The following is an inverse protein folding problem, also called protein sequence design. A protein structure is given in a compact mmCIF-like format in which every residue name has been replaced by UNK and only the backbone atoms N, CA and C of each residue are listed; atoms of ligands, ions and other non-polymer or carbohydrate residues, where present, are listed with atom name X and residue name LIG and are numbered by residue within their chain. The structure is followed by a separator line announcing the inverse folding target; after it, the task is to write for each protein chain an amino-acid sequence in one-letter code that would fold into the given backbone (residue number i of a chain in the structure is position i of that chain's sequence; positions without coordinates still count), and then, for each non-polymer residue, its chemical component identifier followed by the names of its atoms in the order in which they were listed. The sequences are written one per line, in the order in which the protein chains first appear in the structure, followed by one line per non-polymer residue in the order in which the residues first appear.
data_IF_714828256267
#
_entry.id   IF_714828256267
#
_cell.length_a   1.000
_cell.length_b   1.000
_cell.length_c   1.000
_cell.angle_alpha   90.00
_cell.angle_beta   90.00
_cell.angle_gamma   90.00
#
_symmetry.space_group_name_H-M   'P 1'
#
loop_
_entity.id
_entity.type
_entity.pdbx_description
1 polymer ?
#
# COMPACT_ATOMS: atom_id res chain seq x y z
N UNK A 1 14.74 -27.56 13.04
CA UNK A 1 15.59 -26.50 14.35
C UNK A 1 14.39 -25.28 14.53
N UNK A 2 13.71 -25.70 16.40
CA UNK A 2 13.25 -24.69 16.47
C UNK A 2 13.47 -23.50 16.34
N UNK A 3 12.84 -22.32 15.62
CA UNK A 3 13.68 -21.23 15.64
C UNK A 3 13.39 -20.20 16.73
N UNK A 4 13.85 -20.05 17.64
CA UNK A 4 13.93 -19.35 19.26
C UNK A 4 13.47 -18.13 19.11
N UNK A 5 12.95 -17.07 19.40
CA UNK A 5 12.81 -15.68 19.59
C UNK A 5 14.03 -15.27 20.69
N UNK A 6 15.00 -14.99 20.54
CA UNK A 6 15.94 -14.53 21.23
C UNK A 6 15.90 -12.69 22.02
N UNK A 7 15.82 -13.05 22.95
CA UNK A 7 14.78 -12.11 23.89
C UNK A 7 16.70 -10.88 23.73
N UNK A 8 17.18 -10.95 24.30
CA UNK A 8 18.40 -10.36 24.14
C UNK A 8 18.69 -9.61 22.81
N UNK A 9 18.75 -10.28 21.83
CA UNK A 9 19.19 -10.10 20.36
C UNK A 9 17.90 -9.17 19.91
N UNK A 10 16.49 -9.38 20.68
CA UNK A 10 15.64 -8.15 19.79
C UNK A 10 15.72 -7.18 20.70
N UNK A 11 15.93 -7.41 22.14
CA UNK A 11 16.42 -5.67 22.79
C UNK A 11 17.11 -5.29 22.69
N UNK A 12 18.54 -5.62 22.37
CA UNK A 12 19.41 -4.81 21.28
C UNK A 12 19.12 -4.25 20.27
N UNK A 13 18.11 -4.89 19.78
CA UNK A 13 18.05 -4.20 18.29
C UNK A 13 16.85 -3.27 18.39
N UNK A 14 16.27 -3.49 19.78
CA UNK A 14 15.34 -2.48 19.45
C UNK A 14 14.91 -1.87 21.30
N UNK A 15 16.02 -1.29 21.68
CA UNK A 15 15.72 -0.93 23.23
C UNK A 15 14.76 -0.82 23.80
N UNK A 16 14.41 0.38 22.65
CA UNK A 16 13.02 0.53 23.26
C UNK A 16 11.60 -0.20 24.00
N UNK A 17 11.84 -1.66 23.66
CA UNK A 17 10.48 -2.70 23.88
C UNK A 17 10.60 -2.77 25.15
N UNK A 18 11.89 -2.82 25.88
CA UNK A 18 11.89 -3.58 27.19
C UNK A 18 11.14 -2.78 27.75
N UNK A 19 10.87 -1.54 28.00
CA UNK A 19 10.31 -0.27 28.61
C UNK A 19 8.73 -0.54 28.18
N UNK A 20 8.35 -1.22 27.25
CA UNK A 20 6.86 -0.85 26.78
C UNK A 20 6.39 -2.21 26.91
N UNK A 21 7.26 -3.59 27.37
CA UNK A 21 6.99 -4.44 27.80
C UNK A 21 6.85 -4.90 29.44
N UNK A 22 7.52 -4.25 30.19
CA UNK A 22 6.97 -3.74 31.65
C UNK A 22 6.07 -2.96 31.45
N UNK A 23 5.89 -1.82 30.95
CA UNK A 23 4.30 -0.96 31.32
C UNK A 23 3.12 -2.27 31.26
N UNK A 24 3.16 -2.86 30.00
CA UNK A 24 1.87 -3.44 29.46
C UNK A 24 1.91 -4.71 29.91
N UNK A 25 2.87 -5.22 30.63
CA UNK A 25 3.05 -6.60 31.63
C UNK A 25 2.92 -7.38 30.60
N UNK A 26 3.48 -7.75 29.52
CA UNK A 26 3.54 -8.29 28.52
C UNK A 26 4.52 -9.61 28.33
N UNK A 27 3.96 -10.64 28.56
CA UNK A 27 4.40 -12.00 28.78
C UNK A 27 5.31 -11.87 27.32
N UNK A 28 6.46 -12.82 27.68
CA UNK A 28 7.59 -13.07 26.88
C UNK A 28 7.24 -14.08 25.71
N UNK A 29 6.33 -15.38 27.40
CA UNK A 29 5.94 -16.59 26.18
C UNK A 29 5.27 -16.86 25.49
N UNK A 30 4.22 -15.74 25.12
CA UNK A 30 3.34 -15.80 24.47
C UNK A 30 3.70 -15.06 22.97
N UNK A 31 5.05 -14.46 23.16
CA UNK A 31 5.63 -13.41 22.09
C UNK A 31 6.53 -14.81 21.59
N UNK A 32 7.05 -15.63 21.80
CA UNK A 32 8.12 -16.69 21.72
C UNK A 32 6.54 -17.79 20.89
N UNK A 33 5.70 -18.09 21.33
CA UNK A 33 4.76 -18.90 20.62
C UNK A 33 4.34 -18.11 19.69
N UNK A 34 3.58 -16.88 19.50
CA UNK A 34 3.53 -16.21 18.13
C UNK A 34 4.36 -16.09 17.25
N UNK A 35 5.50 -15.92 17.65
CA UNK A 35 6.92 -16.08 16.70
C UNK A 35 6.79 -17.18 16.27
N UNK A 36 6.66 -18.64 16.75
CA UNK A 36 7.22 -19.93 16.66
C UNK A 36 5.35 -20.80 15.30
N UNK A 37 4.72 -20.04 16.06
CA UNK A 37 3.56 -20.24 15.33
C UNK A 37 3.32 -19.57 13.68
N UNK A 38 4.25 -18.24 13.71
CA UNK A 38 4.23 -17.23 12.74
C UNK A 38 5.11 -17.81 11.84
N UNK A 39 6.02 -18.40 12.00
CA UNK A 39 7.27 -19.15 10.85
C UNK A 39 7.03 -20.53 10.22
N UNK A 40 5.96 -21.17 10.63
CA UNK A 40 5.34 -22.33 10.73
C UNK A 40 4.36 -22.01 9.10
N UNK A 41 3.43 -20.76 9.49
CA UNK A 41 2.50 -20.14 8.56
C UNK A 41 3.35 -19.62 7.37
N UNK A 42 4.56 -19.00 7.44
CA UNK A 42 5.37 -18.16 6.75
C UNK A 42 5.42 -18.48 4.85
N UNK A 43 5.54 -19.88 4.76
CA UNK A 43 5.73 -20.26 3.06
C UNK A 43 3.85 -20.13 2.63
N UNK A 44 3.18 -20.53 3.21
CA UNK A 44 1.61 -20.45 3.31
C UNK A 44 1.14 -19.08 2.84
N UNK A 45 1.82 -18.13 3.23
CA UNK A 45 1.70 -16.53 3.23
C UNK A 45 2.18 -16.11 2.08
N UNK A 46 3.07 -16.98 1.84
CA UNK A 46 4.08 -16.56 0.45
C UNK A 46 3.27 -16.99 -0.78
N UNK A 47 2.91 -18.24 -0.62
CA UNK A 47 1.57 -18.35 -1.55
C UNK A 47 0.93 -17.90 -1.67
N UNK A 48 0.05 -17.40 -0.74
CA UNK A 48 -1.41 -17.04 -0.52
C UNK A 48 -0.80 -15.10 -1.30
N UNK A 49 0.05 -14.55 -0.93
CA UNK A 49 0.42 -13.29 -1.33
C UNK A 49 0.73 -13.14 -2.74
N UNK A 50 1.33 -14.31 -3.91
CA UNK A 50 1.36 -14.72 -5.06
C UNK A 50 0.64 -14.97 -5.57
N UNK A 51 -0.38 -15.14 -4.84
CA UNK A 51 -1.75 -15.77 -5.56
C UNK A 51 -2.47 -14.34 -5.83
N UNK A 52 -3.13 -13.06 -4.68
CA UNK A 52 -3.36 -12.16 -4.82
C UNK A 52 -2.65 -11.21 -5.86
N UNK A 53 -1.92 -11.38 -5.49
CA UNK A 53 -0.56 -10.82 -6.71
C UNK A 53 -0.54 -11.19 -7.58
N UNK A 54 -0.83 -12.06 -8.48
CA UNK A 54 -1.15 -12.90 -9.63
C UNK A 54 -2.85 -12.47 -10.25
N UNK A 55 -3.61 -12.28 -9.63
CA UNK A 55 -4.70 -11.43 -10.04
C UNK A 55 -4.44 -9.94 -10.02
N UNK A 56 -4.11 -9.51 -9.66
CA UNK A 56 -3.58 -8.17 -9.46
C UNK A 56 -2.86 -7.75 -11.30
N UNK A 57 -1.94 -8.51 -10.94
CA UNK A 57 -1.24 -8.43 -12.12
C UNK A 57 -1.96 -8.60 -13.47
N UNK A 58 -3.45 -9.23 -13.90
CA UNK A 58 -3.91 -9.31 -15.22
C UNK A 58 -4.79 -8.19 -14.88
N UNK A 59 -4.62 -6.91 -14.23
CA UNK A 59 -5.78 -5.75 -14.32
C UNK A 59 -4.42 -4.79 -15.22
N UNK A 60 -5.14 -4.11 -16.08
CA UNK A 60 -4.39 -3.83 -17.36
C UNK A 60 -3.88 -2.23 -16.83
N UNK A 61 -4.99 -1.94 -15.94
CA UNK A 61 -4.21 -0.56 -14.86
C UNK A 61 -2.92 -0.58 -14.06
N UNK A 62 -2.56 -1.89 -14.01
CA UNK A 62 -1.49 -2.09 -13.17
C UNK A 62 -0.21 -2.40 -13.87
N UNK A 63 0.97 -1.69 -13.29
CA UNK A 63 2.45 -1.64 -14.20
C UNK A 63 3.04 -3.21 -13.46
N UNK A 64 2.77 -2.83 -11.95
CA UNK A 64 3.73 -4.06 -11.55
C UNK A 64 3.28 -4.44 -10.01
N UNK A 65 3.35 -5.78 -9.61
CA UNK A 65 3.12 -5.77 -8.39
C UNK A 65 4.13 -6.53 -7.80
N UNK A 66 4.15 -6.17 -6.66
CA UNK A 66 5.45 -6.58 -5.55
C UNK A 66 4.46 -7.09 -3.95
N UNK A 67 5.31 -8.47 -3.55
CA UNK A 67 4.42 -8.88 -2.18
C UNK A 67 5.47 -9.25 -1.35
N UNK A 68 5.17 -8.81 -0.23
CA UNK A 68 6.30 -9.18 0.97
C UNK A 68 5.52 -9.68 2.42
N UNK A 69 6.08 -10.25 2.99
CA UNK A 69 5.08 -11.18 4.08
C UNK A 69 6.45 -10.54 5.14
N UNK A 70 5.63 -9.95 6.42
CA UNK A 70 5.94 -9.71 7.57
C UNK A 70 7.18 -10.41 7.90
N UNK A 71 8.52 -9.78 8.22
CA UNK A 71 9.46 -10.32 9.15
C UNK A 71 9.23 -11.16 10.53
N UNK A 72 9.87 -11.99 10.91
CA UNK A 72 9.14 -12.53 11.88
C UNK A 72 9.44 -11.70 13.40
N UNK A 73 10.87 -11.12 13.43
CA UNK A 73 11.16 -10.42 14.33
C UNK A 73 10.12 -8.92 14.15
N UNK A 74 9.91 -8.66 13.19
CA UNK A 74 9.22 -7.17 12.98
C UNK A 74 7.89 -7.55 13.11
N UNK A 75 7.49 -8.66 12.85
CA UNK A 75 5.66 -8.88 13.72
C UNK A 75 6.12 -8.45 15.09
N UNK A 76 7.05 -9.57 16.22
CA UNK A 76 7.09 -8.92 17.42
C UNK A 76 7.40 -7.76 17.82
N UNK A 77 8.06 -7.01 17.22
CA UNK A 77 8.19 -5.82 17.16
C UNK A 77 6.90 -4.62 17.18
N UNK A 78 6.40 -5.04 16.07
CA UNK A 78 5.09 -4.48 15.99
C UNK A 78 3.83 -4.86 16.89
N UNK A 79 3.39 -6.04 17.35
CA UNK A 79 2.71 -6.42 18.41
C UNK A 79 3.31 -6.19 19.97
N UNK A 80 4.37 -6.03 20.38
CA UNK A 80 4.82 -5.15 21.70
C UNK A 80 4.64 -3.16 21.32
N UNK A 81 4.78 -2.64 20.18
CA UNK A 81 4.29 -1.43 20.06
C UNK A 81 2.72 -1.38 19.91
N UNK A 82 1.96 -2.50 19.44
CA UNK A 82 0.38 -2.38 19.32
C UNK A 82 -0.34 -2.55 20.86
N UNK A 83 0.22 -3.30 21.74
CA UNK A 83 -0.24 -3.53 23.11
C UNK A 83 -1.02 -2.85 23.46
N UNK A 84 -0.54 -1.87 23.63
CA UNK A 84 -1.81 -0.13 24.51
C UNK A 84 -2.24 -0.03 23.26
N UNK A 85 -2.44 0.10 22.25
CA UNK A 85 -3.65 0.17 21.37
C UNK A 85 -4.55 -0.84 21.77
N UNK A 86 -4.67 -2.18 21.47
CA UNK A 86 -5.42 -3.10 22.05
C UNK A 86 -5.76 -3.17 23.45
N UNK A 87 -5.18 -2.72 24.21
CA UNK A 87 -5.30 -2.78 25.78
C UNK A 87 -6.85 -1.61 25.86
N UNK A 88 -5.94 -0.48 25.47
CA UNK A 88 -7.14 0.81 25.21
C UNK A 88 -8.42 0.15 24.38
N UNK A 89 -8.46 -0.77 23.29
CA UNK A 89 -9.23 -0.94 22.62
C UNK A 89 -10.59 -2.07 23.57
N UNK A 90 -9.28 -3.24 24.28
CA UNK A 90 -10.33 -4.59 24.25
C UNK A 90 -10.73 -4.53 26.21
N UNK A 91 -9.51 -3.61 26.71
CA UNK A 91 -9.65 -3.45 28.32
C UNK A 91 -8.04 -4.10 28.94
N UNK A 92 -7.69 -3.56 30.02
CA UNK A 92 -6.08 -3.95 30.06
C UNK A 92 -5.75 -5.19 30.31
N UNK A 93 -6.49 -6.37 30.37
CA UNK A 93 -6.10 -7.74 30.50
C UNK A 93 -5.70 -8.21 29.33
N UNK A 94 -6.21 -7.88 27.98
CA UNK A 94 -5.93 -8.12 26.58
C UNK A 94 -4.34 -8.35 26.40
N UNK A 95 -4.20 -9.30 26.00
CA UNK A 95 -2.88 -10.07 25.24
C UNK A 95 -2.86 -10.40 24.12
N UNK A 96 -1.84 -10.26 23.55
CA UNK A 96 -1.67 -11.17 21.94
C UNK A 96 -1.42 -12.58 22.83
N UNK A 97 -1.89 -13.28 21.38
CA UNK A 97 -1.66 -14.78 21.57
C UNK A 97 -1.72 -15.18 20.19
N UNK A 98 -1.05 -16.35 19.77
CA UNK A 98 -1.78 -17.47 18.59
C UNK A 98 -3.01 -17.32 18.34
N UNK A 99 -4.14 -17.15 18.94
CA UNK A 99 -5.55 -17.03 18.70
C UNK A 99 -5.82 -15.99 18.22
N UNK A 100 -5.33 -14.59 18.22
CA UNK A 100 -5.72 -13.69 17.84
C UNK A 100 -5.18 -12.39 17.43
N UNK A 101 -3.16 -12.78 16.95
CA UNK A 101 -2.32 -12.10 16.49
C UNK A 101 -3.23 -11.98 15.03
N UNK A 102 -3.21 -12.73 14.03
CA UNK A 102 -3.69 -12.94 12.78
C UNK A 102 -4.75 -11.88 12.43
N UNK A 103 -5.93 -11.60 13.55
CA UNK A 103 -6.86 -10.55 13.27
C UNK A 103 -6.53 -9.29 13.83
N UNK A 104 -5.45 -9.52 14.48
CA UNK A 104 -5.11 -8.27 14.92
C UNK A 104 -4.22 -7.43 14.28
N UNK A 105 -2.98 -8.11 13.84
CA UNK A 105 -1.76 -7.15 12.91
C UNK A 105 -2.33 -7.47 11.17
N UNK A 106 -2.68 -6.89 10.90
CA UNK A 106 -3.52 -6.42 9.32
C UNK A 106 -2.50 -6.67 8.34
N UNK A 107 -1.17 -6.29 8.47
CA UNK A 107 0.18 -6.64 7.30
C UNK A 107 0.94 -7.39 7.44
N UNK A 108 0.01 -8.68 7.58
CA UNK A 108 1.06 -9.77 7.84
C UNK A 108 1.24 -10.28 6.03
N UNK A 109 0.56 -10.20 5.40
CA UNK A 109 0.63 -10.15 3.74
C UNK A 109 0.29 -8.87 3.55
N UNK A 110 1.54 -7.85 2.98
CA UNK A 110 1.33 -6.65 2.27
C UNK A 110 1.49 -7.19 0.73
N UNK A 111 1.04 -6.35 -0.16
CA UNK A 111 0.67 -6.31 -1.40
C UNK A 111 0.62 -5.16 -1.82
N UNK A 112 2.13 -4.70 -2.72
CA UNK A 112 2.35 -3.30 -3.34
C UNK A 112 1.51 -3.22 -4.64
N UNK A 113 1.07 -2.85 -5.63
CA UNK A 113 0.33 -2.90 -7.04
C UNK A 113 0.78 -0.86 -7.00
N UNK A 114 1.45 -1.09 -7.94
CA UNK A 114 2.12 -0.01 -8.35
C UNK A 114 1.41 0.38 -9.69
N UNK A 115 0.96 1.41 -10.13
CA UNK A 115 0.20 2.34 -11.45
C UNK A 115 1.18 3.51 -11.83
N UNK A 116 0.71 3.73 -12.96
CA UNK A 116 2.05 4.71 -13.92
C UNK A 116 1.24 6.45 -13.56
N UNK A 117 0.31 6.33 -14.10
CA UNK A 117 -0.55 7.81 -13.99
C UNK A 117 -1.55 7.81 -12.65
N UNK A 118 -1.87 8.62 -12.53
CA UNK A 118 -3.24 9.18 -10.56
C UNK A 118 -4.23 8.38 -11.28
N UNK A 119 -4.54 8.99 -12.45
CA UNK A 119 -6.32 8.35 -13.06
C UNK A 119 -6.37 7.10 -12.92
N UNK A 120 -5.52 6.44 -13.64
CA UNK A 120 -6.08 4.40 -13.19
C UNK A 120 -5.71 3.94 -12.08
N UNK A 121 -5.89 4.91 -10.80
CA UNK A 121 -6.07 4.55 -9.11
C UNK A 121 -7.99 4.07 -9.17
N UNK A 122 -8.52 4.69 -9.85
CA UNK A 122 -9.90 4.28 -10.49
C UNK A 122 -10.58 3.00 -10.41
N UNK A 123 -9.99 2.89 -11.85
CA UNK A 123 -10.14 1.33 -12.29
C UNK A 123 -9.37 0.43 -11.37
N UNK A 124 -8.11 0.54 -10.58
CA UNK A 124 -7.88 -0.53 -9.56
C UNK A 124 -8.50 -0.52 -8.84
N UNK A 125 -9.46 0.45 -7.92
CA UNK A 125 -10.28 0.77 -7.00
C UNK A 125 -11.43 -0.34 -6.94
N UNK A 126 -12.11 0.02 -8.02
CA UNK A 126 -13.07 -0.56 -8.57
C UNK A 126 -12.91 -2.23 -8.83
N UNK A 127 -11.85 -2.96 -9.47
CA UNK A 127 -11.01 -3.76 -9.85
C UNK A 127 -10.75 -4.24 -8.15
N UNK A 128 -10.51 -3.82 -7.21
CA UNK A 128 -10.46 -4.53 -5.78
C UNK A 128 -11.69 -4.64 -4.86
N UNK A 129 -12.33 -3.55 -4.77
CA UNK A 129 -13.46 -3.76 -4.28
C UNK A 129 -15.10 -4.88 -4.46
N UNK A 130 -14.47 -5.23 -6.29
CA UNK A 130 -15.18 -5.73 -6.88
C UNK A 130 -15.00 -7.73 -6.97
N UNK A 131 -13.15 -7.65 -6.59
CA UNK A 131 -12.82 -9.23 -6.35
C UNK A 131 -13.09 -9.61 -4.94
N UNK A 132 -12.56 -8.70 -3.82
CA UNK A 132 -12.55 -9.08 -2.54
C UNK A 132 -13.28 -7.94 -1.98
N UNK A 133 -13.50 -8.68 -0.57
CA UNK A 133 -14.87 -7.85 0.74
C UNK A 133 -13.69 -7.34 1.54
N UNK A 134 -14.01 -5.85 1.30
CA UNK A 134 -12.91 -4.98 1.77
C UNK A 134 -13.33 -4.38 2.91
N UNK A 135 -12.68 -4.18 3.98
CA UNK A 135 -13.00 -4.30 5.35
C UNK A 135 -12.74 -2.50 5.47
N UNK A 136 -11.81 -2.07 5.14
CA UNK A 136 -11.59 -0.79 5.59
C UNK A 136 -10.38 -0.23 4.36
N UNK A 137 -10.77 1.02 4.04
CA UNK A 137 -9.93 1.60 2.94
C UNK A 137 -9.91 3.27 3.53
N UNK A 138 -8.32 2.98 3.47
CA UNK A 138 -7.54 5.05 3.92
C UNK A 138 -6.86 5.02 2.56
N UNK A 139 -7.20 6.03 2.27
CA UNK A 139 -6.31 7.21 1.30
C UNK A 139 -5.37 8.37 2.52
N UNK A 140 -3.64 7.60 2.27
CA UNK A 140 -3.01 8.56 3.17
C UNK A 140 -2.16 9.22 1.73
N UNK A 141 -2.55 10.84 2.49
CA UNK A 141 -1.76 12.09 0.90
C UNK A 141 -1.53 13.15 2.03
N UNK A 142 -1.05 13.92 1.12
CA UNK A 142 0.13 15.05 1.74
C UNK A 142 -1.04 16.04 2.07
N UNK A 143 -0.68 17.03 3.33
CA UNK A 143 -2.11 18.46 3.33
C UNK A 143 -1.49 19.02 2.03
N UNK A 144 -2.67 19.60 1.40
CA UNK A 144 -2.86 20.19 0.20
C UNK A 144 -3.12 19.23 -1.09
N UNK A 145 -3.09 18.27 -1.36
CA UNK A 145 -3.47 17.29 -2.49
C UNK A 145 -5.02 17.43 -2.35
N UNK A 146 -5.12 16.89 -3.55
CA UNK A 146 -7.27 17.01 -3.72
C UNK A 146 -7.30 15.74 -3.08
N UNK A 147 -8.90 15.87 -2.81
CA UNK A 147 -9.21 14.79 -1.82
C UNK A 147 -10.27 14.33 -2.13
N UNK A 148 -11.16 15.39 -3.52
CA UNK A 148 -12.36 15.22 -3.90
C UNK A 148 -12.99 13.24 -3.84
N UNK A 149 -12.05 12.82 -4.85
CA UNK A 149 -12.75 11.70 -5.70
C UNK A 149 -12.47 10.42 -4.13
N UNK A 150 -12.05 10.77 -3.19
CA UNK A 150 -11.87 9.96 -1.73
C UNK A 150 -12.74 10.22 -1.46
N UNK A 151 -13.33 11.64 -1.03
CA UNK A 151 -14.87 12.16 -0.21
C UNK A 151 -16.02 11.61 -0.95
N UNK A 152 -16.11 11.65 -2.48
CA UNK A 152 -16.76 11.28 -3.16
C UNK A 152 -17.26 9.50 -2.99
N UNK A 153 -16.06 8.44 -3.23
CA UNK A 153 -16.33 7.37 -2.40
C UNK A 153 -16.11 6.72 -0.99
N UNK A 154 -16.39 8.36 -0.23
CA UNK A 154 -16.56 7.22 1.49
C UNK A 154 -15.53 6.76 1.92
N UNK A 155 -14.35 7.13 1.75
CA UNK A 155 -12.81 6.77 1.94
C UNK A 155 -12.06 7.47 2.74
N UNK A 156 -11.72 6.62 3.86
CA UNK A 156 -11.48 7.97 4.99
C UNK A 156 -10.06 8.43 4.40
N UNK A 157 -9.94 9.26 4.77
CA UNK A 157 -8.65 10.09 4.32
C UNK A 157 -7.79 10.43 5.59
N UNK A 158 -6.39 10.26 5.56
CA UNK A 158 -5.52 10.76 6.34
C UNK A 158 -4.26 11.24 5.62
N UNK A 159 -3.97 12.49 6.96
CA UNK A 159 -3.18 13.14 6.03
C UNK A 159 -2.10 12.80 7.07
N UNK A 160 -0.60 12.69 6.05
CA UNK A 160 0.60 12.41 6.71
C UNK A 160 1.60 13.55 6.55
N UNK A 161 2.16 14.09 7.80
CA UNK A 161 3.22 14.81 7.94
C UNK A 161 4.71 14.78 7.21
N UNK A 162 4.96 13.01 7.05
CA UNK A 162 5.95 12.88 6.39
C UNK A 162 5.32 12.94 4.58
N UNK A 163 4.26 13.50 4.01
CA UNK A 163 4.31 13.37 2.83
C UNK A 163 3.93 11.80 1.84
N UNK A 164 3.50 11.07 2.91
CA UNK A 164 3.58 10.00 2.36
C UNK A 164 2.21 9.54 2.07
N UNK A 165 1.99 8.69 0.62
CA UNK A 165 0.71 8.84 -0.50
C UNK A 165 0.74 7.56 -1.01
N UNK A 166 -0.38 6.89 -0.54
CA UNK A 166 -0.72 5.46 -0.83
C UNK A 166 -1.85 5.63 -0.39
N UNK A 167 -3.05 4.70 -1.28
CA UNK A 167 -4.04 3.89 -0.93
C UNK A 167 -4.13 3.02 -0.25
N UNK A 168 -4.65 2.32 0.77
CA UNK A 168 -4.57 1.41 1.67
C UNK A 168 -5.79 0.59 2.15
N UNK A 169 -5.87 -0.83 1.00
CA UNK A 169 -7.08 -1.63 1.13
C UNK A 169 -7.29 -3.19 2.43
N UNK A 170 -7.45 -2.82 3.19
CA UNK A 170 -7.73 -4.36 3.75
C UNK A 170 -8.76 -5.38 3.40
N UNK A 171 -8.35 -6.28 2.74
CA UNK A 171 -9.04 -7.02 1.84
C UNK A 171 -9.01 -8.96 2.85
N UNK A 172 -10.45 -9.06 2.87
CA UNK A 172 -10.52 -10.38 3.39
C UNK A 172 -10.48 -11.55 2.15
N UNK A 173 -9.59 -12.35 2.48
CA UNK A 173 -9.62 -13.39 1.57
C UNK A 173 -9.75 -14.81 1.77
N UNK A 174 -10.19 -15.92 1.40
CA UNK A 174 -10.43 -17.50 1.78
C UNK A 174 -9.64 -18.33 0.72
N UNK A 175 -8.63 -18.12 0.80
CA UNK A 175 -7.75 -19.30 0.18
C UNK A 175 -7.53 -20.89 0.18
N UNK A 176 -8.40 -20.91 1.42
CA UNK A 176 -8.86 -22.29 2.12
C UNK A 176 -10.51 -21.76 2.63
N UNK A 177 -10.76 -22.69 3.98
CA UNK A 177 -11.46 -22.37 4.87
C UNK A 177 -11.18 -21.56 5.93
N UNK A 178 -9.91 -20.99 5.87
CA UNK A 178 -9.56 -20.32 6.93
C UNK A 178 -9.62 -18.71 6.37
N UNK A 179 -9.83 -17.39 6.97
CA UNK A 179 -9.84 -16.38 6.68
C UNK A 179 -8.58 -16.16 6.26
N UNK A 180 -8.20 -15.34 5.79
CA UNK A 180 -6.54 -14.32 5.83
C UNK A 180 -7.31 -13.15 5.62
N UNK A 181 -6.34 -11.92 6.12
CA UNK A 181 -6.17 -10.73 5.56
C UNK A 181 -4.88 -10.25 5.16
N UNK A 182 -5.11 -9.22 3.98
CA UNK A 182 -4.17 -8.86 2.96
C UNK A 182 -4.20 -7.00 3.01
N UNK A 183 -3.01 -6.49 3.47
CA UNK A 183 -2.67 -5.01 3.40
C UNK A 183 -2.86 -5.24 1.16
N UNK A 184 -3.91 -4.20 0.86
CA UNK A 184 -2.88 -3.63 -0.58
C UNK A 184 -3.07 -2.16 -0.56
N UNK A 185 -1.85 -2.36 -1.05
CA UNK A 185 -1.41 -0.58 -1.44
C UNK A 185 -1.21 -0.15 -2.42
N UNK A 186 -1.97 0.61 -2.96
CA UNK A 186 -1.58 1.07 -4.08
C UNK A 186 -1.17 2.39 -4.07
N UNK A 187 -0.19 2.35 -5.34
CA UNK A 187 0.68 3.92 -5.31
C UNK A 187 1.22 3.42 -6.86
N UNK A 188 1.36 5.33 -7.07
CA UNK A 188 2.13 5.72 -8.42
C UNK A 188 3.37 4.68 -8.18
N UNK A 189 4.48 5.13 -8.92
CA UNK A 189 5.71 4.71 -9.44
C UNK A 189 6.62 5.60 -8.53
N UNK A 190 5.91 7.26 -8.79
CA UNK A 190 6.82 7.90 -7.86
C UNK A 190 6.56 7.81 -6.53
N UNK A 191 5.20 7.53 -6.17
CA UNK A 191 4.92 7.49 -4.76
C UNK A 191 5.80 6.24 -3.83
N UNK A 192 6.08 4.86 -4.67
CA UNK A 192 6.90 3.99 -4.53
C UNK A 192 8.22 4.28 -4.16
N UNK A 193 8.75 5.23 -5.31
CA UNK A 193 9.48 5.30 -5.31
C UNK A 193 10.18 6.57 -4.14
N UNK A 194 9.16 7.26 -3.96
CA UNK A 194 9.61 8.08 -2.64
C UNK A 194 9.19 7.24 -1.04
N UNK A 195 8.24 6.26 -1.44
CA UNK A 195 8.39 5.70 -0.35
C UNK A 195 9.18 4.78 0.21
N UNK A 196 9.48 4.07 -0.46
CA UNK A 196 10.93 3.72 -0.30
C UNK A 196 11.86 4.14 0.06
N UNK A 197 12.59 5.32 -0.94
CA UNK A 197 13.10 5.64 0.09
C UNK A 197 13.63 6.69 1.79
N UNK A 198 12.20 7.28 1.52
CA UNK A 198 12.08 7.71 2.89
C UNK A 198 11.96 6.41 4.15
N UNK A 199 11.48 5.86 3.88
CA UNK A 199 11.53 3.98 4.74
C UNK A 199 12.96 4.12 4.50
N UNK A 200 14.08 3.62 3.78
CA UNK A 200 15.03 3.41 3.86
C UNK A 200 15.97 4.36 5.06
N UNK A 201 16.13 5.92 4.79
CA UNK A 201 16.65 6.88 5.82
C UNK A 201 16.19 7.03 6.93
N UNK A 202 14.45 6.70 7.12
CA UNK A 202 14.07 6.69 8.38
C UNK A 202 14.89 5.45 9.29
N UNK A 203 15.00 4.05 8.89
CA UNK A 203 15.27 3.18 9.24
C UNK A 203 16.24 3.10 9.42
N UNK A 204 17.62 4.52 9.09
CA UNK A 204 18.84 3.76 9.25
C UNK A 204 19.27 5.01 10.30
N UNK A 205 17.88 5.44 11.21
CA UNK A 205 18.06 6.03 12.18
C UNK A 205 16.64 6.67 13.62
N UNK A 206 17.39 6.01 14.52
CA UNK A 206 16.42 6.20 15.93
C UNK A 206 15.72 7.30 15.41
N UNK A 207 16.56 8.48 15.40
CA UNK A 207 15.72 10.12 15.27
C UNK A 207 16.02 10.37 14.15
N UNK A 208 15.59 11.05 12.97
CA UNK A 208 16.19 11.47 11.66
C UNK A 208 16.55 13.16 12.32
N UNK A 209 17.22 13.66 11.65
CA UNK A 209 18.14 15.04 12.06
C UNK A 209 17.12 16.04 11.39
N UNK A 210 16.94 16.92 11.58
CA UNK A 210 16.02 17.96 11.34
C UNK A 210 15.94 18.39 9.98
N UNK A 211 17.71 18.38 9.30
CA UNK A 211 17.91 18.49 8.19
C UNK A 211 18.03 17.58 7.03
N UNK A 212 18.03 16.34 7.61
CA UNK A 212 17.10 15.30 6.59
C UNK A 212 16.04 15.43 6.72
N UNK A 213 14.80 15.57 7.56
CA UNK A 213 13.24 15.59 7.41
C UNK A 213 13.26 16.86 6.50
N UNK A 214 13.82 18.05 6.78
CA UNK A 214 13.33 18.89 5.74
C UNK A 214 13.71 18.63 4.62
N UNK A 215 14.84 17.58 4.14
CA UNK A 215 14.81 17.94 2.35
C UNK A 215 14.14 17.04 2.06
N UNK A 216 13.89 15.83 3.22
CA UNK A 216 12.72 14.56 2.85
C UNK A 216 11.50 15.31 2.29
N UNK A 217 11.22 16.28 2.85
CA UNK A 217 10.13 16.85 2.64
C UNK A 217 9.98 17.94 1.39
N UNK A 218 10.99 18.82 1.20
CA UNK A 218 10.89 18.69 0.09
C UNK A 218 11.53 18.05 -1.25
N UNK A 219 12.03 16.98 -1.22
CA UNK A 219 12.18 15.89 -2.31
C UNK A 219 10.46 15.16 -2.57
N UNK A 220 10.13 15.49 -1.34
CA UNK A 220 8.18 14.64 -1.29
C UNK A 220 7.88 15.42 -2.30
N UNK A 221 7.65 16.72 -2.48
CA UNK A 221 6.96 17.94 -3.02
C UNK A 221 7.54 17.53 -4.66
N UNK A 222 8.82 17.41 -4.64
CA UNK A 222 9.20 17.70 -6.37
C UNK A 222 8.72 16.15 -6.75
N UNK A 223 8.73 15.20 -6.14
CA UNK A 223 8.33 13.74 -6.16
C UNK A 223 6.28 13.73 -6.46
N UNK A 224 6.04 14.32 -5.95
CA UNK A 224 4.52 14.76 -6.16
C UNK A 224 4.33 15.56 -7.07
N UNK A 225 4.92 16.43 -7.08
CA UNK A 225 4.83 17.55 -8.44
C UNK A 225 4.89 16.98 -9.96
N UNK A 226 6.09 15.85 -9.90
CA UNK A 226 6.49 15.12 -10.86
C UNK A 226 5.05 14.16 -11.32
N UNK A 227 4.85 13.34 -10.76
CA UNK A 227 3.41 12.57 -10.11
C UNK A 227 2.60 13.24 -11.19
N UNK A 228 1.72 14.40 -10.33
CA UNK A 228 0.95 14.81 -11.14
C UNK A 228 1.37 15.65 -12.56
N UNK A 229 2.75 15.93 -13.15
CA UNK A 229 2.59 16.49 -14.26
C UNK A 229 2.84 15.20 -15.33
N UNK A 230 3.16 13.67 -14.82
CA UNK A 230 3.72 13.07 -15.31
C UNK A 230 1.99 12.58 -16.19
N UNK A 231 0.81 12.76 -15.20
CA UNK A 231 -1.05 12.08 -15.48
C UNK A 231 -1.33 13.30 -16.13
N UNK A 232 -1.11 14.70 -15.92
CA UNK A 232 -1.24 15.61 -16.88
C UNK A 232 -0.89 15.21 -18.28
N UNK A 233 0.46 14.94 -18.70
CA UNK A 233 1.32 14.89 -19.96
C UNK A 233 0.58 13.86 -20.71
N UNK A 234 0.30 12.82 -20.00
CA UNK A 234 -0.70 11.61 -20.34
C UNK A 234 -2.20 11.88 -20.84
N UNK A 235 -2.65 12.93 -20.28
CA UNK A 235 -4.09 13.12 -20.58
C UNK A 235 -4.28 13.95 -21.96
N UNK A 236 -3.30 15.05 -21.59
CA UNK A 236 -2.94 15.50 -22.81
C UNK A 236 -2.82 14.88 -23.92
N UNK A 237 -1.77 13.81 -23.76
CA UNK A 237 -1.94 12.96 -25.19
C UNK A 237 -2.85 12.17 -25.63
N UNK A 238 -3.81 11.91 -24.59
CA UNK A 238 -5.10 11.14 -25.27
C UNK A 238 -5.71 12.02 -25.85
N UNK A 239 -6.10 13.46 -25.50
CA UNK A 239 -6.62 14.12 -25.71
C UNK A 239 -6.61 14.63 -27.26
N UNK A 240 -5.20 14.42 -27.61
CA UNK A 240 -4.32 14.89 -28.86
C UNK A 240 -4.60 13.46 -29.74
N UNK A 241 -4.47 12.36 -29.22
CA UNK A 241 -4.94 11.46 -30.15
C UNK A 241 -6.55 11.56 -30.63
N UNK A 242 -7.06 11.59 -29.98
CA UNK A 242 -8.84 11.95 -30.21
C UNK A 242 -9.13 12.98 -31.13
N UNK A 243 -8.14 14.09 -30.31
CA UNK A 243 -8.20 15.21 -31.97
C UNK A 243 -7.79 14.62 -33.28
N UNK A 244 -6.42 13.79 -33.16
CA UNK A 244 -5.96 13.85 -34.49
C UNK A 244 -6.52 12.46 -34.89
N UNK A 245 -7.04 11.57 -34.69
CA UNK A 245 -8.46 10.85 -35.25
C UNK A 245 -9.76 11.50 -35.65
N UNK A 246 -9.99 12.38 -35.09
CA UNK A 246 -10.79 13.07 -35.60
C UNK A 246 -11.05 13.72 -36.59
N UNK A 247 -9.59 14.50 -37.00
CA UNK A 247 -9.25 15.35 -37.76
C UNK A 247 -8.76 14.38 -39.41
N UNK A 248 -8.33 13.19 -39.04
CA UNK A 248 -8.37 12.52 -39.62
C UNK A 248 -9.22 11.54 -40.85
N UNK A 249 -10.16 11.42 -39.91
CA UNK A 249 -11.71 10.98 -40.38
C UNK A 249 -12.47 11.96 -41.53
N UNK A 250 -12.28 13.43 -40.85
CA UNK A 250 -12.84 14.52 -41.69
C UNK A 250 -11.87 14.74 -42.81
N UNK A 251 -10.59 14.60 -43.29
CA UNK A 251 -9.59 14.79 -44.09
C UNK A 251 -10.30 13.49 -44.81
N UNK A 252 -10.56 12.41 -44.68
CA UNK A 252 -10.98 11.20 -45.58
C UNK A 252 -12.47 11.38 -46.18
N UNK A 253 -13.15 12.06 -45.55
CA UNK A 253 -14.86 12.23 -45.47
C UNK A 253 -14.72 13.37 -46.93
N UNK A 254 -13.65 14.57 -46.49
CA UNK A 254 -13.63 15.58 -47.54
C UNK A 254 -13.22 15.24 -48.72
N UNK A 255 -11.85 13.99 -48.57
CA UNK A 255 -11.05 13.46 -50.24
C UNK A 255 -12.52 12.68 -50.65
N UNK A 256 -13.06 11.54 -50.26
CA UNK A 256 -13.99 10.73 -50.57
C UNK A 256 -15.58 12.04 -51.58
N UNK A 257 -15.66 13.17 -51.03
CA UNK A 257 -16.64 14.12 -51.48
C UNK A 257 -16.13 14.96 -53.21
N UNK A 258 -14.73 15.28 -52.49
CA UNK A 258 -14.09 15.32 -53.94
C UNK A 258 -14.01 14.93 -54.88
N UNK A 259 -13.46 13.40 -54.39
CA UNK A 259 -13.21 12.34 -55.58
C UNK A 259 -15.00 11.80 -56.18
N UNK A 260 -15.85 12.26 -55.46
CA UNK A 260 -17.54 12.07 -55.83
C UNK A 260 -17.76 13.24 -56.90
N UNK A 261 -17.65 14.27 -56.64
CA UNK A 261 -17.56 15.69 -57.37
C UNK A 261 -16.55 15.84 -58.46
N UNK A 262 -15.17 15.11 -58.45
CA UNK A 262 -14.70 14.70 -59.88
C UNK A 262 -15.36 13.87 -61.00
N UNK A 263 -15.73 13.04 -60.71
CA UNK A 263 -16.59 11.60 -61.14
C UNK A 263 -17.88 12.57 -61.98
N UNK A 264 -18.16 13.41 -61.16
CA UNK A 264 -19.60 13.89 -62.00
C UNK A 264 -19.43 15.01 -63.14
N UNK A 265 -18.38 15.56 -62.95
CA UNK A 265 -18.01 16.43 -64.49
C UNK A 265 -17.48 15.38 -65.26
#
# INVERSE_FOLDING_TARGET
MRKILEKDKLLKKYPYLEKQMIKYKINFENLQEIYSDYINYKNSYENQASFIANILRSQSMVHSVKSRIKDPERLIEKIIRKTEDRKNKYGDEFQFSVDNYKNEINDLIGIRVIHIFKEQWREIHEFIISTWKVIEITANIREGDNTKDFEELDIEVRSRASGYRSVHYLVEFYPTNQKVIAEIQVRTIFEEGYGEIDHRLRYSHDEIPEILQSNLLLFNRIVGSADEMASLINNLNKEWIEKENKYKEEIEMLRKKVDEMERTL
#
